data_IF_270728543200
#
_entry.id   IF_270728543200
#
_cell.length_a   1.000
_cell.length_b   1.000
_cell.length_c   1.000
_cell.angle_alpha   90.00
_cell.angle_beta   90.00
_cell.angle_gamma   90.00
#
_symmetry.space_group_name_H-M   'P 1'
#
loop_
_entity.id
_entity.type
_entity.pdbx_description
1 polymer ?
#
# COMPACT_ATOMS: atom_id res chain seq x y z
N UNK A 1 20.42 2.47 15.10
CA UNK A 1 20.15 2.37 16.23
C UNK A 1 19.67 1.01 16.53
N UNK A 2 19.85 0.02 17.43
CA UNK A 2 19.10 -1.09 17.70
C UNK A 2 17.37 -0.99 18.06
N UNK A 3 17.12 -1.88 17.99
CA UNK A 3 15.52 -1.50 18.42
C UNK A 3 15.24 -2.42 19.80
N UNK A 4 14.92 -1.97 20.75
CA UNK A 4 14.15 -2.41 21.79
C UNK A 4 13.02 -2.43 22.10
N UNK A 5 11.98 -1.49 21.72
CA UNK A 5 10.98 -1.33 22.12
C UNK A 5 10.10 -0.97 20.78
N UNK A 6 9.25 -2.19 20.76
CA UNK A 6 8.32 -2.17 19.09
C UNK A 6 6.84 -1.79 18.96
N UNK A 7 6.36 -0.96 18.95
CA UNK A 7 4.91 -0.30 18.80
C UNK A 7 4.50 -1.53 17.44
N UNK A 8 3.57 -1.81 17.65
CA UNK A 8 2.95 -2.58 16.63
C UNK A 8 1.34 -1.60 15.51
N UNK A 9 1.77 -0.99 14.66
CA UNK A 9 0.36 -0.63 14.23
C UNK A 9 -0.62 -1.03 13.44
N UNK A 10 -1.16 -2.19 14.09
CA UNK A 10 -2.12 -2.91 13.53
C UNK A 10 -2.56 -3.72 14.57
N UNK A 11 -4.08 -4.78 13.96
CA UNK A 11 -4.37 -5.54 14.74
C UNK A 11 -4.60 -6.83 13.94
N UNK A 12 -5.06 -7.74 14.91
CA UNK A 12 -5.29 -9.02 14.62
C UNK A 12 -3.87 -9.94 14.64
N UNK A 13 -4.11 -11.19 14.02
CA UNK A 13 -3.10 -11.61 13.64
C UNK A 13 -1.44 -11.77 13.19
N UNK A 14 -1.46 -10.31 12.63
CA UNK A 14 -0.22 -9.96 12.11
C UNK A 14 0.79 -9.02 13.26
N UNK A 15 0.22 -8.80 14.36
CA UNK A 15 0.45 -8.33 15.34
C UNK A 15 1.36 -9.45 16.03
N UNK A 16 0.11 -10.68 16.51
CA UNK A 16 0.50 -11.95 17.05
C UNK A 16 1.55 -12.51 16.44
N UNK A 17 2.07 -12.61 15.10
CA UNK A 17 2.82 -12.92 14.22
C UNK A 17 3.75 -12.11 14.18
N UNK A 18 3.92 -10.47 14.47
CA UNK A 18 5.37 -10.00 14.84
C UNK A 18 5.81 -9.68 15.95
N UNK A 19 4.87 -10.02 17.01
CA UNK A 19 5.35 -9.96 18.72
C UNK A 19 5.81 -11.47 19.06
N UNK A 20 5.55 -12.28 18.11
CA UNK A 20 5.92 -13.33 18.56
C UNK A 20 7.73 -13.60 17.54
N UNK A 21 8.17 -13.00 16.84
CA UNK A 21 9.37 -12.99 16.46
C UNK A 21 10.07 -11.56 16.96
N UNK A 22 9.32 -10.66 17.82
CA UNK A 22 10.13 -9.30 18.46
C UNK A 22 10.30 -10.29 19.70
N UNK A 23 9.50 -10.65 20.70
CA UNK A 23 10.64 -11.57 21.42
C UNK A 23 11.27 -12.76 21.59
N UNK A 24 11.61 -13.39 20.23
CA UNK A 24 12.39 -14.22 19.79
C UNK A 24 13.89 -13.51 19.98
N UNK A 25 13.72 -12.44 19.40
CA UNK A 25 14.69 -10.95 18.98
C UNK A 25 15.05 -10.31 20.07
N UNK A 26 14.57 -10.67 21.72
CA UNK A 26 15.01 -9.57 22.85
C UNK A 26 13.92 -8.63 22.38
N UNK A 27 12.83 -8.56 21.80
CA UNK A 27 12.15 -6.77 21.33
C UNK A 27 11.47 -6.68 22.13
N UNK A 28 11.04 -6.29 23.21
CA UNK A 28 9.65 -5.88 24.06
C UNK A 28 8.88 -5.14 22.92
N UNK A 29 7.33 -5.44 22.66
CA UNK A 29 6.40 -5.13 22.21
C UNK A 29 5.27 -4.43 22.95
N UNK A 30 4.69 -3.76 22.04
CA UNK A 30 3.74 -2.75 22.70
C UNK A 30 2.37 -3.13 21.17
N UNK A 31 1.11 -3.21 21.56
CA UNK A 31 0.15 -3.35 20.88
C UNK A 31 -0.30 -1.98 20.76
N UNK A 32 -1.27 -1.84 20.03
CA UNK A 32 -2.22 -0.68 19.83
C UNK A 32 -3.98 -1.49 19.76
N UNK A 33 -5.02 -0.78 19.96
CA UNK A 33 -5.96 -1.34 19.94
C UNK A 33 -7.24 -0.08 20.33
N UNK A 34 -8.10 -0.42 19.63
CA UNK A 34 -9.23 0.55 19.89
C UNK A 34 -10.15 0.08 20.60
N UNK A 35 -11.66 0.88 20.89
CA UNK A 35 -12.44 0.12 21.91
C UNK A 35 -13.01 -1.25 21.86
N UNK A 36 -12.87 -1.47 20.43
CA UNK A 36 -13.84 -2.98 19.95
C UNK A 36 -12.84 -3.80 19.99
N UNK A 37 -11.75 -3.54 19.90
CA UNK A 37 -10.43 -4.80 20.37
C UNK A 37 -9.59 -4.81 21.48
N UNK A 38 -10.60 -4.05 22.79
CA UNK A 38 -9.57 -3.91 24.27
C UNK A 38 -9.16 -5.92 24.75
N UNK A 39 -10.46 -6.26 24.26
CA UNK A 39 -10.49 -7.61 24.95
C UNK A 39 -9.56 -8.67 23.48
N UNK A 40 -8.76 -8.48 22.54
CA UNK A 40 -8.76 -8.97 21.82
C UNK A 40 -7.00 -10.12 22.14
N UNK A 41 -7.02 -10.90 21.00
CA UNK A 41 -5.71 -11.88 21.22
C UNK A 41 -4.54 -11.15 21.06
N UNK A 42 -4.45 -10.03 20.42
CA UNK A 42 -3.03 -9.41 19.81
C UNK A 42 -2.69 -8.45 20.72
N UNK A 43 -4.01 -7.92 21.90
CA UNK A 43 -3.53 -7.23 22.87
C UNK A 43 -2.55 -8.00 24.26
N UNK A 44 -3.29 -9.38 24.69
CA UNK A 44 -2.31 -10.47 25.32
C UNK A 44 -1.22 -10.73 24.45
N UNK A 45 -0.91 -10.78 23.62
CA UNK A 45 0.33 -11.24 22.75
C UNK A 45 1.25 -10.29 22.91
N UNK A 46 1.39 -9.06 23.31
CA UNK A 46 2.60 -8.07 23.40
C UNK A 46 2.56 -8.43 24.78
N UNK A 47 3.89 -7.56 24.89
CA UNK A 47 4.52 -7.32 26.69
C UNK A 47 3.68 -5.55 27.11
N UNK A 48 2.97 -5.00 26.29
CA UNK A 48 2.45 -3.66 26.64
C UNK A 48 1.17 -3.48 25.35
N UNK A 49 0.55 -2.79 26.13
CA UNK A 49 -0.53 -2.43 25.12
C UNK A 49 -1.10 -0.95 25.50
N UNK A 50 -1.23 -0.02 24.61
CA UNK A 50 -2.09 1.44 24.35
C UNK A 50 -3.45 1.41 23.79
N UNK A 51 -4.32 2.48 24.30
CA UNK A 51 -5.80 2.48 23.81
C UNK A 51 -5.41 3.43 22.88
N UNK A 52 -6.26 3.54 21.80
CA UNK A 52 -6.15 4.45 20.32
C UNK A 52 -7.79 5.18 20.80
N UNK A 53 -8.92 4.74 21.74
CA UNK A 53 -9.74 4.93 21.59
C UNK A 53 -11.05 4.80 20.09
N UNK A 54 -12.12 4.96 20.25
CA UNK A 54 -12.50 4.85 18.89
C UNK A 54 -12.89 3.14 19.03
N UNK A 55 -14.28 2.99 18.18
CA UNK A 55 -14.41 1.63 17.34
C UNK A 55 -14.10 1.57 16.25
N UNK A 56 -14.17 2.40 15.40
CA UNK A 56 -13.89 2.12 13.89
C UNK A 56 -12.15 2.71 13.44
N UNK A 57 -12.05 2.03 12.51
CA UNK A 57 -10.69 2.03 12.21
C UNK A 57 -10.33 3.48 12.03
N UNK A 58 -10.98 4.03 11.19
CA UNK A 58 -11.13 5.52 10.98
C UNK A 58 -10.57 6.31 12.34
N UNK A 59 -11.59 6.05 13.37
CA UNK A 59 -11.02 6.22 14.31
C UNK A 59 -9.77 6.31 15.55
N UNK A 60 -9.32 5.17 15.19
CA UNK A 60 -8.42 4.14 15.78
C UNK A 60 -7.10 4.08 15.16
N UNK A 61 -6.97 2.83 14.43
CA UNK A 61 -5.72 2.87 13.60
C UNK A 61 -5.24 3.26 12.12
N UNK A 62 -6.11 4.29 11.74
CA UNK A 62 -5.76 5.17 10.74
C UNK A 62 -5.61 6.30 11.28
N UNK A 63 -5.36 6.92 12.27
CA UNK A 63 -5.26 7.97 12.87
C UNK A 63 -3.68 8.27 13.15
N UNK A 64 -2.93 8.24 12.60
CA UNK A 64 -1.51 8.93 12.56
C UNK A 64 -0.86 9.56 13.56
N UNK A 65 -1.70 10.50 14.14
CA UNK A 65 -1.66 11.25 15.45
C UNK A 65 -1.46 10.80 16.88
N UNK A 66 -2.76 9.60 16.52
CA UNK A 66 -3.00 8.65 18.19
C UNK A 66 -1.70 7.69 17.76
N UNK A 67 -1.47 7.17 16.55
CA UNK A 67 0.20 6.27 16.88
C UNK A 67 1.05 6.52 17.39
N UNK A 68 1.29 7.73 16.99
CA UNK A 68 2.63 8.84 17.17
C UNK A 68 2.32 8.91 18.88
N UNK A 69 1.51 9.08 19.33
CA UNK A 69 0.77 9.84 20.83
C UNK A 69 1.26 8.36 21.73
N UNK A 70 0.85 7.02 21.19
CA UNK A 70 0.95 5.44 21.85
C UNK A 70 2.49 5.16 21.75
N UNK A 71 3.04 5.51 20.83
CA UNK A 71 4.13 5.42 20.70
C UNK A 71 5.63 6.18 21.43
N UNK A 72 4.73 7.47 21.71
CA UNK A 72 5.79 8.25 23.38
C UNK A 72 5.40 7.85 23.77
N UNK A 73 3.93 7.44 24.27
CA UNK A 73 3.69 7.37 25.98
C UNK A 73 3.81 5.76 26.56
N UNK A 74 4.14 5.08 25.79
CA UNK A 74 4.72 3.52 25.65
C UNK A 74 6.55 3.39 25.84
N UNK A 75 7.17 4.34 25.19
CA UNK A 75 8.64 4.60 24.77
C UNK A 75 9.19 3.86 24.00
N UNK A 76 8.16 3.82 23.24
CA UNK A 76 8.62 2.72 22.09
C UNK A 76 10.13 3.80 21.21
N UNK A 77 10.89 2.50 20.15
CA UNK A 77 11.56 3.63 19.38
C UNK A 77 11.63 3.44 18.23
N UNK A 78 10.52 2.11 17.83
CA UNK A 78 10.30 1.74 16.42
C UNK A 78 8.86 1.22 16.50
N UNK A 79 8.67 1.87 14.90
CA UNK A 79 6.93 1.19 14.41
C UNK A 79 7.02 0.38 13.90
N UNK A 80 5.91 -0.54 13.60
CA UNK A 80 5.96 -1.70 12.30
C UNK A 80 4.77 -1.79 11.92
N UNK A 81 4.10 -1.27 11.13
CA UNK A 81 2.89 -0.96 10.42
C UNK A 81 1.85 -2.43 9.96
N UNK A 82 2.70 -3.67 10.41
CA UNK A 82 2.48 -5.06 9.82
C UNK A 82 1.78 -4.37 8.00
N UNK A 83 0.69 -5.04 8.22
CA UNK A 83 0.17 -4.93 6.24
C UNK A 83 -1.23 -4.50 6.37
N UNK A 84 -1.41 -4.15 5.35
CA UNK A 84 -2.98 -3.03 5.49
C UNK A 84 -2.86 -2.00 6.31
N UNK A 85 -4.19 -0.85 6.38
CA UNK A 85 -3.97 0.06 7.19
C UNK A 85 -2.89 1.23 6.34
N UNK A 86 -2.10 1.29 7.66
CA UNK A 86 -1.30 2.45 7.03
C UNK A 86 0.54 1.50 6.70
N UNK A 87 0.20 0.66 6.30
CA UNK A 87 1.32 0.23 5.69
C UNK A 87 2.45 0.86 4.46
N UNK A 88 1.19 0.83 3.58
CA UNK A 88 1.51 1.66 2.07
C UNK A 88 1.19 2.94 2.21
N UNK A 89 1.35 3.88 3.45
CA UNK A 89 1.11 5.34 3.31
C UNK A 89 2.07 6.16 3.80
N UNK A 90 2.66 6.11 2.79
CA UNK A 90 3.62 7.03 2.79
C UNK A 90 4.25 8.73 3.73
N UNK A 91 3.26 9.20 4.07
CA UNK A 91 2.90 9.90 4.82
C UNK A 91 3.14 9.84 5.97
N UNK A 92 2.73 8.44 6.51
CA UNK A 92 2.73 8.13 7.93
C UNK A 92 4.34 7.63 8.34
N UNK A 93 4.71 6.70 7.27
CA UNK A 93 6.33 6.58 7.39
C UNK A 93 7.14 7.44 7.51
N UNK A 94 6.79 8.81 6.31
CA UNK A 94 7.46 10.08 6.85
C UNK A 94 7.64 10.91 8.00
N UNK A 95 6.19 10.62 8.76
CA UNK A 95 5.96 11.34 9.99
C UNK A 95 6.50 10.54 10.96
N UNK A 96 6.82 9.13 11.04
CA UNK A 96 7.15 8.30 12.01
C UNK A 96 8.96 8.53 12.28
N UNK A 97 9.17 8.96 10.85
CA UNK A 97 11.07 8.81 10.83
C UNK A 97 11.15 10.46 11.27
N UNK A 98 10.34 11.28 11.40
CA UNK A 98 10.58 13.05 11.40
C UNK A 98 9.90 13.11 13.01
N UNK A 99 8.97 12.02 13.37
CA UNK A 99 9.13 12.15 15.27
C UNK A 99 10.13 11.45 16.08
N UNK A 100 10.87 10.69 15.21
CA UNK A 100 12.31 10.34 15.75
C UNK A 100 12.03 8.96 16.11
N UNK A 101 11.49 7.83 15.40
CA UNK A 101 11.12 6.83 15.79
C UNK A 101 11.76 6.15 14.58
N UNK A 102 12.08 4.40 14.57
CA UNK A 102 12.53 3.64 13.71
C UNK A 102 11.02 3.06 12.66
N UNK A 103 10.72 3.31 11.49
CA UNK A 103 10.03 2.95 10.64
C UNK A 103 10.50 1.50 10.24
N UNK A 104 9.79 0.20 10.57
CA UNK A 104 10.25 -0.84 9.92
C UNK A 104 9.34 -1.49 8.81
N UNK A 105 10.08 -0.43 7.54
CA UNK A 105 9.60 -0.63 6.24
C UNK A 105 10.66 -0.29 5.08
N UNK A 106 10.05 -0.31 4.02
CA UNK A 106 10.64 0.59 3.18
C UNK A 106 10.34 2.28 3.05
N UNK A 107 11.60 2.81 2.72
CA UNK A 107 11.66 4.58 2.58
C UNK A 107 10.07 5.09 2.48
N UNK A 108 9.81 6.37 3.02
CA UNK A 108 8.42 6.92 2.08
C UNK A 108 8.46 6.99 0.97
N UNK A 109 9.94 7.37 0.30
CA UNK A 109 9.91 7.53 -1.23
C UNK A 109 9.59 6.09 -1.79
N UNK A 110 9.86 5.07 -1.11
CA UNK A 110 10.05 3.49 -2.30
C UNK A 110 8.34 3.72 -1.93
N UNK A 111 7.84 3.67 -0.81
CA UNK A 111 6.28 3.09 -0.81
C UNK A 111 5.63 4.48 -1.66
N UNK A 112 6.30 5.25 -1.67
CA UNK A 112 5.61 6.72 -2.97
C UNK A 112 5.35 5.86 -4.25
N UNK A 113 6.87 5.26 -4.88
CA UNK A 113 6.89 4.77 -6.16
C UNK A 113 6.81 3.72 -6.23
N UNK A 114 6.40 2.55 -5.21
CA UNK A 114 5.86 1.35 -5.64
C UNK A 114 4.47 1.16 -5.61
N UNK A 115 3.71 2.46 -4.85
CA UNK A 115 2.21 2.36 -5.03
C UNK A 115 1.49 3.07 -6.23
N UNK A 116 2.29 3.50 -7.10
CA UNK A 116 1.75 4.01 -8.48
C UNK A 116 2.88 2.85 -9.44
N UNK A 117 1.81 2.16 -9.76
CA UNK A 117 1.74 0.88 -11.08
C UNK A 117 2.87 1.66 -12.28
N UNK A 118 2.52 2.50 -12.48
CA UNK A 118 3.49 3.01 -13.42
C UNK A 118 4.74 3.00 -13.26
N UNK A 119 4.76 4.51 -12.54
CA UNK A 119 6.26 4.92 -11.25
C UNK A 119 6.54 3.62 -11.02
N UNK A 120 5.90 2.57 -10.89
CA UNK A 120 7.02 1.08 -10.31
C UNK A 120 7.21 0.34 -11.53
N UNK A 121 6.91 0.46 -12.28
CA UNK A 121 6.92 -0.40 -13.59
C UNK A 121 8.32 0.33 -13.94
N UNK A 122 8.36 1.53 -14.40
CA UNK A 122 9.36 2.40 -14.61
C UNK A 122 10.60 2.04 -14.16
N UNK A 123 10.19 2.16 -12.83
CA UNK A 123 11.57 2.03 -11.42
C UNK A 123 12.06 0.90 -12.09
N UNK A 124 11.19 -0.77 -12.48
CA UNK A 124 12.19 -1.93 -12.67
C UNK A 124 12.76 -1.93 -13.73
N UNK A 125 11.85 -1.53 -14.97
CA UNK A 125 12.54 -1.32 -16.24
C UNK A 125 14.50 -0.94 -16.09
N UNK A 126 14.14 0.56 -15.44
CA UNK A 126 15.43 1.58 -14.99
C UNK A 126 16.14 0.66 -14.64
N UNK A 127 15.77 -0.39 -13.53
CA UNK A 127 16.45 -1.08 -12.73
C UNK A 127 17.03 -2.59 -13.30
N UNK A 128 16.91 -2.41 -14.66
CA UNK A 128 16.83 -3.82 -15.65
C UNK A 128 16.45 -5.29 -14.98
N UNK A 129 14.87 -4.99 -14.29
CA UNK A 129 14.33 -6.06 -13.93
C UNK A 129 13.09 -6.43 -15.43
N UNK A 130 12.79 -7.61 -15.32
CA UNK A 130 12.05 -7.90 -16.89
C UNK A 130 10.75 -7.87 -16.16
N UNK A 131 10.48 -6.91 -17.04
CA UNK A 131 8.62 -6.58 -16.52
C UNK A 131 7.65 -6.96 -17.54
N UNK A 132 6.13 -7.09 -17.47
CA UNK A 132 5.39 -7.78 -18.67
C UNK A 132 5.36 -6.26 -20.04
N UNK A 133 5.53 -6.89 -21.08
CA UNK A 133 5.33 -5.79 -22.55
C UNK A 133 4.49 -5.39 -21.93
N UNK A 134 4.55 -3.77 -22.38
CA UNK A 134 2.43 -2.93 -22.13
C UNK A 134 3.52 -1.13 -22.98
N UNK A 135 2.59 -0.29 -22.01
CA UNK A 135 2.85 0.56 -22.30
C UNK A 135 3.91 1.53 -21.26
N UNK A 136 4.36 2.69 -21.82
CA UNK A 136 5.78 3.11 -20.88
C UNK A 136 4.94 3.77 -19.60
N UNK A 137 3.71 3.96 -20.09
CA UNK A 137 3.19 4.97 -18.94
C UNK A 137 1.76 4.90 -19.10
N UNK A 138 1.10 6.01 -18.62
CA UNK A 138 -0.45 6.02 -18.55
C UNK A 138 -0.91 6.35 -20.23
N UNK A 139 -1.90 5.73 -20.46
CA UNK A 139 -2.50 5.62 -22.01
C UNK A 139 -2.63 7.34 -22.40
N UNK A 140 -2.03 7.58 -23.71
CA UNK A 140 -2.82 9.22 -23.48
C UNK A 140 -3.72 9.07 -24.45
N UNK A 141 -4.69 10.65 -24.35
CA UNK A 141 -5.89 10.62 -24.59
C UNK A 141 -6.07 10.57 -26.23
N UNK A 142 -4.96 10.41 -26.98
CA UNK A 142 -5.27 10.10 -28.33
C UNK A 142 -5.49 8.70 -28.48
N UNK A 143 -6.34 8.26 -29.70
CA UNK A 143 -7.24 7.71 -29.98
C UNK A 143 -6.46 6.78 -30.77
N UNK A 144 -6.06 7.23 -31.72
CA UNK A 144 -4.82 7.13 -32.68
C UNK A 144 -3.28 6.49 -31.85
N UNK A 145 -2.87 7.28 -31.13
CA UNK A 145 -1.63 6.65 -30.59
C UNK A 145 -1.93 5.72 -29.72
N UNK A 146 -3.28 5.20 -28.71
CA UNK A 146 -3.39 4.05 -28.03
C UNK A 146 -3.46 2.85 -29.19
N UNK A 147 -4.06 2.85 -30.81
CA UNK A 147 -4.19 1.82 -31.21
C UNK A 147 -2.46 1.56 -31.74
N UNK A 148 -1.89 2.86 -31.56
CA UNK A 148 -0.52 2.30 -32.22
C UNK A 148 0.51 1.99 -30.64
N UNK A 149 0.29 1.97 -29.74
CA UNK A 149 0.83 1.34 -28.87
C UNK A 149 0.34 0.21 -28.47
N UNK A 150 -0.79 -0.47 -28.48
CA UNK A 150 -1.35 -2.06 -28.64
C UNK A 150 -1.08 -2.75 -29.63
N UNK A 151 -0.89 -1.95 -30.85
CA UNK A 151 -0.16 -2.85 -31.91
C UNK A 151 1.52 -3.21 -31.73
N UNK A 152 2.03 -2.60 -30.62
CA UNK A 152 3.42 -2.44 -30.66
C UNK A 152 3.46 -3.49 -29.25
N UNK A 153 2.64 -3.86 -28.71
CA UNK A 153 2.58 -4.66 -27.27
C UNK A 153 1.68 -6.00 -28.09
N UNK A 154 0.97 -5.91 -28.73
CA UNK A 154 0.26 -7.14 -29.56
C UNK A 154 -0.90 -7.25 -28.57
N UNK A 155 -1.88 -7.91 -29.38
CA UNK A 155 -3.61 -8.42 -29.07
C UNK A 155 -2.64 -10.05 -28.23
N UNK A 156 -3.50 -10.48 -27.30
CA UNK A 156 -4.59 -9.74 -26.81
C UNK A 156 -3.86 -8.81 -25.84
N UNK A 157 -3.96 -7.91 -25.44
CA UNK A 157 -3.46 -6.66 -24.28
C UNK A 157 -4.86 -6.87 -23.15
N UNK A 158 -4.35 -5.98 -22.19
CA UNK A 158 -5.33 -6.14 -20.42
C UNK A 158 -5.22 -4.13 -20.63
N UNK A 159 -6.24 -4.47 -20.42
CA UNK A 159 -6.03 -2.25 -19.61
C UNK A 159 -6.15 -2.45 -17.92
N UNK A 160 -5.71 -1.52 -17.55
CA UNK A 160 -5.59 -1.77 -16.03
C UNK A 160 -5.77 -0.13 -15.58
N UNK A 161 -6.44 0.04 -14.59
CA UNK A 161 -6.15 1.33 -14.06
C UNK A 161 -4.52 1.43 -13.43
N UNK A 162 -4.55 2.79 -12.98
CA UNK A 162 -3.08 3.22 -13.00
C UNK A 162 -2.86 2.77 -11.18
N UNK A 163 -4.07 3.98 -10.88
CA UNK A 163 -4.76 3.36 -8.99
C UNK A 163 -5.52 2.30 -8.73
N UNK A 164 -5.27 1.95 -7.91
CA UNK A 164 -6.20 0.79 -7.40
C UNK A 164 -5.81 -0.48 -7.38
N UNK A 165 -6.39 -1.31 -6.58
CA UNK A 165 -5.66 -2.52 -6.25
C UNK A 165 -7.07 -3.67 -5.85
N UNK A 166 -6.88 -5.11 -6.01
CA UNK A 166 -7.81 -5.89 -5.44
C UNK A 166 -8.62 -6.69 -7.10
N UNK A 167 -8.22 -6.18 -8.47
CA UNK A 167 -8.35 -6.49 -9.85
C UNK A 167 -9.43 -6.48 -9.97
N UNK A 168 -10.20 -4.75 -9.55
CA UNK A 168 -11.05 -3.91 -10.23
C UNK A 168 -10.51 -3.01 -10.93
N UNK A 169 -11.34 -2.12 -12.18
CA UNK A 169 -10.58 -1.13 -13.29
C UNK A 169 -9.80 -2.04 -13.59
N UNK A 170 -9.82 -3.30 -14.24
CA UNK A 170 -8.79 -4.15 -15.55
C UNK A 170 -10.05 -5.00 -16.81
N UNK A 171 -9.17 -4.96 -17.97
CA UNK A 171 -10.35 -5.46 -19.23
C UNK A 171 -9.29 -6.13 -20.31
N UNK A 172 -9.76 -7.28 -20.74
CA UNK A 172 -8.71 -7.76 -21.52
C UNK A 172 -9.99 -7.45 -22.64
N UNK A 173 -8.81 -7.42 -23.86
CA UNK A 173 -8.91 -6.90 -24.69
C UNK A 173 -7.85 -7.70 -26.15
N UNK A 174 -9.13 -8.51 -26.67
CA UNK A 174 -8.75 -9.29 -27.92
C UNK A 174 -8.74 -8.97 -29.44
N UNK A 175 -9.03 -7.93 -29.61
CA UNK A 175 -9.40 -6.86 -30.74
C UNK A 175 -9.06 -5.62 -30.81
N UNK A 176 -8.45 -4.85 -32.18
CA UNK A 176 -8.35 -3.61 -32.09
C UNK A 176 -9.90 -3.18 -32.15
N UNK A 177 -10.97 -3.59 -32.89
CA UNK A 177 -12.08 -3.02 -32.56
C UNK A 177 -12.77 -2.96 -31.21
N UNK A 178 -12.40 -3.55 -30.25
CA UNK A 178 -12.96 -3.21 -28.97
C UNK A 178 -12.00 -2.00 -27.95
N UNK A 179 -10.63 -2.26 -28.81
CA UNK A 179 -9.71 -1.50 -27.98
C UNK A 179 -10.37 0.44 -26.98
N UNK A 180 -10.22 0.86 -27.84
CA UNK A 180 -11.29 2.23 -27.57
C UNK A 180 -12.12 2.58 -26.77
N UNK A 181 -13.45 1.67 -26.78
CA UNK A 181 -14.50 1.55 -25.67
C UNK A 181 -14.04 0.77 -24.64
N UNK A 182 -13.02 -0.23 -24.67
CA UNK A 182 -12.62 -0.68 -23.34
C UNK A 182 -11.88 -0.17 -22.47
N UNK A 183 -10.83 1.01 -22.77
CA UNK A 183 -9.89 2.27 -22.67
C UNK A 183 -11.03 3.04 -21.99
N UNK A 184 -11.86 3.65 -22.76
CA UNK A 184 -13.01 4.89 -22.22
C UNK A 184 -13.43 3.82 -20.83
N UNK A 185 -14.21 2.79 -20.56
CA UNK A 185 -15.07 1.96 -19.88
C UNK A 185 -14.04 1.99 -18.90
N UNK A 186 -12.96 1.75 -18.83
CA UNK A 186 -12.01 1.39 -17.62
C UNK A 186 -11.67 2.94 -17.11
N UNK A 187 -11.31 3.40 -17.76
CA UNK A 187 -10.84 5.14 -17.70
C UNK A 187 -11.83 5.25 -16.69
N UNK A 188 -13.45 5.32 -17.00
CA UNK A 188 -14.36 5.82 -16.43
C UNK A 188 -14.76 5.15 -14.95
N UNK A 189 -14.64 3.54 -14.74
CA UNK A 189 -14.55 2.92 -13.69
C UNK A 189 -13.62 2.93 -13.01
N UNK A 190 -11.51 3.24 -13.23
CA UNK A 190 -11.11 4.19 -12.21
C UNK A 190 -11.27 5.11 -11.69
N UNK A 191 -12.05 6.32 -12.57
CA UNK A 191 -12.43 7.27 -12.12
C UNK A 191 -13.26 7.71 -10.51
N UNK A 192 -14.44 6.91 -10.75
CA UNK A 192 -15.35 6.50 -10.20
C UNK A 192 -15.21 5.94 -8.74
N UNK A 193 -13.75 5.02 -8.97
CA UNK A 193 -13.76 3.79 -7.86
C UNK A 193 -12.50 4.72 -7.14
N UNK A 194 -11.48 5.32 -7.91
CA UNK A 194 -10.23 5.53 -7.30
C UNK A 194 -9.88 6.73 -7.10
N UNK A 195 -10.84 8.14 -7.93
CA UNK A 195 -10.56 9.07 -8.08
C UNK A 195 -9.40 9.33 -9.33
N UNK A 196 -8.74 8.63 -9.91
CA UNK A 196 -8.00 8.85 -11.15
C UNK A 196 -8.08 8.05 -12.29
N UNK A 197 -8.23 8.54 -13.14
CA UNK A 197 -8.74 7.73 -14.24
C UNK A 197 -7.87 7.14 -15.50
N UNK A 198 -6.63 7.38 -14.73
CA UNK A 198 -5.19 7.02 -15.27
C UNK A 198 -5.57 5.78 -15.45
N UNK A 199 -5.14 5.01 -16.75
CA UNK A 199 -4.87 3.70 -16.97
C UNK A 199 -4.01 3.32 -17.98
N UNK A 200 -3.33 2.24 -17.95
CA UNK A 200 -2.14 1.88 -18.59
C UNK A 200 -2.41 -0.06 -19.34
N UNK A 201 -1.78 -0.18 -20.12
CA UNK A 201 -1.94 -1.27 -21.23
C UNK A 201 -0.83 -2.42 -20.65
N UNK A 202 -0.95 -3.11 -20.71
CA UNK A 202 -0.11 -4.53 -20.82
C UNK A 202 -0.48 -5.96 -21.78
N UNK A 203 0.92 -6.88 -22.09
CA UNK A 203 0.88 -7.67 -22.86
C UNK A 203 -0.44 -9.00 -21.84
N UNK A 204 -1.08 -9.67 -22.67
CA UNK A 204 -2.14 -10.09 -21.66
C UNK A 204 -1.87 -11.93 -21.56
#
# INVERSE_FOLDING_TARGET
MPVHRLLIANRGEIVTRIARTARRMGIATVAVYSAADRDSMHVAACDDAESLGGFAAADSYLRIDKLLAAARASGADAIHPGYGFLSENADFAERVERSGFVFIGPTPESIRIMGDKVAAKQAMIKSGVPCVPGSEGALPEDSKEIVKIARVVGYPVIIKAAGGGGGRGMRVVHTEAALLHAVQTTRAEAGAAFGNPAVYMEKF
#
